data_IF_314668047651
#
_entry.id   IF_314668047651
#
_cell.length_a   1.000
_cell.length_b   1.000
_cell.length_c   1.000
_cell.angle_alpha   90.00
_cell.angle_beta   90.00
_cell.angle_gamma   90.00
#
_symmetry.space_group_name_H-M   'P 1'
#
loop_
_entity.id
_entity.type
_entity.pdbx_description
1 polymer ?
#
# COMPACT_ATOMS: atom_id res chain seq x y z
N UNK A 1 18.02 8.00 32.65
CA UNK A 1 18.20 7.07 31.91
C UNK A 1 17.47 6.74 29.98
N UNK A 2 18.25 6.32 29.63
CA UNK A 2 18.07 5.92 28.36
C UNK A 2 17.56 4.89 28.64
N UNK A 3 15.61 5.05 28.04
CA UNK A 3 14.66 3.73 27.97
C UNK A 3 15.50 2.82 26.63
N UNK A 4 15.37 1.72 27.27
CA UNK A 4 15.40 0.53 26.54
C UNK A 4 14.40 0.21 25.65
N UNK A 5 14.94 0.14 24.20
CA UNK A 5 13.55 0.18 22.94
C UNK A 5 12.80 -1.07 23.50
N UNK A 6 11.53 -0.97 22.93
CA UNK A 6 11.00 -2.44 23.53
C UNK A 6 11.17 -3.55 22.76
N UNK A 7 12.00 -4.58 23.07
CA UNK A 7 12.16 -5.99 22.03
C UNK A 7 10.93 -6.17 21.59
N UNK A 8 10.65 -5.85 20.78
CA UNK A 8 9.19 -5.94 19.96
C UNK A 8 9.05 -6.36 18.38
N UNK A 9 8.66 -7.56 18.64
CA UNK A 9 7.89 -8.27 17.07
C UNK A 9 6.50 -8.20 16.72
N UNK A 10 6.30 -7.97 15.25
CA UNK A 10 5.08 -7.73 14.32
C UNK A 10 4.58 -8.84 14.00
N UNK A 11 3.80 -9.28 14.42
CA UNK A 11 3.06 -10.68 13.25
C UNK A 11 1.72 -10.06 12.96
N UNK A 12 2.02 -10.45 11.73
CA UNK A 12 0.89 -10.16 10.11
C UNK A 12 0.09 -11.46 10.37
N UNK A 13 -1.35 -11.44 10.44
CA UNK A 13 -2.21 -12.52 10.05
C UNK A 13 -2.69 -12.17 8.79
N UNK A 14 -2.06 -13.14 7.48
CA UNK A 14 -2.40 -13.49 5.91
C UNK A 14 -2.87 -14.65 5.78
N UNK A 15 -3.20 -15.40 6.68
CA UNK A 15 -3.48 -17.27 6.27
C UNK A 15 -5.04 -17.41 5.50
N UNK A 16 -5.49 -16.65 5.71
CA UNK A 16 -7.22 -16.79 5.40
C UNK A 16 -7.60 -17.05 3.84
N UNK A 17 -8.29 -17.63 3.95
CA UNK A 17 -8.76 -17.88 2.66
C UNK A 17 -9.37 -17.01 1.61
N UNK A 18 -9.88 -15.87 2.10
CA UNK A 18 -10.47 -14.35 0.95
C UNK A 18 -12.23 -15.28 0.53
N UNK A 19 -12.63 -16.22 0.48
CA UNK A 19 -13.45 -16.63 -0.52
C UNK A 19 -14.67 -15.71 -0.98
N UNK A 20 -14.94 -14.43 0.14
CA UNK A 20 -16.01 -13.04 -0.55
C UNK A 20 -15.00 -12.29 -1.33
N UNK A 21 -14.01 -12.70 -1.77
CA UNK A 21 -13.44 -11.68 -3.09
C UNK A 21 -13.61 -12.68 -4.45
N UNK A 22 -14.28 -13.52 -4.29
CA UNK A 22 -14.70 -14.82 -5.55
C UNK A 22 -13.18 -14.43 -6.48
N UNK A 23 -12.27 -14.93 -5.98
CA UNK A 23 -11.02 -15.00 -7.03
C UNK A 23 -9.73 -16.50 -6.52
N UNK A 24 -9.60 -16.56 -7.20
CA UNK A 24 -8.17 -17.62 -6.91
C UNK A 24 -7.17 -16.83 -6.08
N UNK A 25 -6.88 -15.60 -6.20
CA UNK A 25 -5.47 -14.91 -6.01
C UNK A 25 -6.12 -14.97 -4.31
N UNK A 26 -4.68 -15.12 -3.69
CA UNK A 26 -5.26 -14.67 -2.40
C UNK A 26 -5.31 -12.89 -1.99
N UNK A 27 -6.76 -12.98 -0.95
CA UNK A 27 -7.30 -11.80 -0.75
C UNK A 27 -6.47 -10.65 -0.41
N UNK A 28 -4.91 -11.12 0.08
CA UNK A 28 -3.86 -10.03 0.62
C UNK A 28 -2.90 -9.20 -0.46
N UNK A 29 -3.22 -10.73 -1.75
CA UNK A 29 -2.37 -10.08 -2.47
C UNK A 29 -3.34 -9.28 -3.73
N UNK A 30 -4.55 -9.04 -3.63
CA UNK A 30 -5.56 -8.02 -4.21
C UNK A 30 -4.61 -6.75 -4.86
N UNK A 31 -4.27 -6.54 -5.68
CA UNK A 31 -3.74 -5.24 -5.91
C UNK A 31 -4.51 -3.67 -5.73
N UNK A 32 -4.28 -3.07 -4.29
CA UNK A 32 -4.94 -1.67 -4.27
C UNK A 32 -3.45 -0.39 -4.48
N UNK A 33 -3.84 0.29 -5.51
CA UNK A 33 -3.70 1.56 -6.20
C UNK A 33 -2.12 0.76 -6.64
N UNK A 34 -2.08 -0.38 -7.39
CA UNK A 34 -1.28 -0.96 -7.71
C UNK A 34 -0.13 -1.95 -6.56
N UNK A 35 -0.15 -1.55 -5.78
CA UNK A 35 0.92 -2.78 -4.64
C UNK A 35 -0.45 -3.63 -3.92
N UNK A 36 -0.01 -4.69 -3.61
CA UNK A 36 -0.99 -5.95 -2.65
C UNK A 36 -1.63 -5.51 -1.65
N UNK A 37 -2.78 -5.48 -1.41
CA UNK A 37 -2.90 -5.09 0.08
C UNK A 37 -1.97 -5.35 1.23
N UNK A 38 -1.56 -6.34 1.39
CA UNK A 38 -0.53 -6.56 2.33
C UNK A 38 0.41 -5.60 2.10
N UNK A 39 1.20 -4.98 0.93
CA UNK A 39 2.46 -3.97 1.10
C UNK A 39 2.19 -3.06 2.44
N UNK A 40 0.68 -2.59 2.50
CA UNK A 40 0.14 -1.48 3.24
C UNK A 40 0.84 -1.58 4.55
N UNK A 41 0.32 -2.41 5.69
CA UNK A 41 0.50 -2.44 6.78
C UNK A 41 2.01 -2.99 7.00
N UNK A 42 2.39 -3.75 5.86
CA UNK A 42 4.20 -4.17 6.35
C UNK A 42 4.81 -3.03 6.32
N UNK A 43 4.45 -1.87 5.01
CA UNK A 43 4.63 -0.41 5.42
C UNK A 43 4.37 0.30 6.29
N UNK A 44 3.41 0.43 6.81
CA UNK A 44 2.83 1.09 8.57
C UNK A 44 3.56 0.35 9.49
N UNK A 45 3.98 -0.54 9.46
CA UNK A 45 5.03 -1.00 10.86
C UNK A 45 6.83 -0.77 10.35
N UNK A 46 7.11 -1.05 9.46
CA UNK A 46 8.49 0.05 8.43
C UNK A 46 8.11 1.42 9.00
N UNK A 47 7.34 2.26 8.59
CA UNK A 47 7.47 3.78 8.88
C UNK A 47 7.21 4.06 10.50
N UNK A 48 6.84 2.57 11.25
CA UNK A 48 6.67 3.22 13.01
C UNK A 48 8.05 2.69 13.67
N UNK A 49 8.92 2.25 11.99
CA UNK A 49 10.09 1.79 12.92
C UNK A 49 10.38 0.42 13.51
N UNK A 50 9.35 -0.50 13.19
CA UNK A 50 9.58 -2.00 14.03
C UNK A 50 9.75 -2.66 12.78
N UNK A 51 10.50 -3.12 13.18
CA UNK A 51 11.94 -4.37 11.96
C UNK A 51 11.82 -5.29 12.38
N UNK A 52 11.60 -6.30 13.35
CA UNK A 52 11.12 -7.51 13.31
C UNK A 52 9.62 -8.23 13.05
N UNK A 53 9.74 -8.62 12.12
CA UNK A 53 8.05 -8.62 11.01
C UNK A 53 8.39 -10.00 11.01
N UNK A 54 7.45 -10.95 11.03
CA UNK A 54 6.57 -11.92 10.48
C UNK A 54 5.57 -12.04 9.96
N UNK A 55 5.18 -13.19 8.67
CA UNK A 55 3.60 -12.90 8.03
C UNK A 55 3.26 -14.44 8.45
N UNK A 56 2.32 -14.45 8.80
CA UNK A 56 1.55 -15.74 8.82
C UNK A 56 0.74 -15.99 7.66
N UNK A 57 1.17 -16.63 6.70
CA UNK A 57 1.01 -17.57 5.43
C UNK A 57 -0.37 -18.66 5.65
N UNK A 58 -1.08 -18.85 4.38
CA UNK A 58 -1.96 -20.38 4.65
C UNK A 58 -2.45 -20.22 3.11
N UNK A 59 -3.62 -20.61 2.51
CA UNK A 59 -4.50 -21.17 1.82
C UNK A 59 -3.47 -20.06 0.67
N UNK A 60 -3.65 -20.46 -0.53
CA UNK A 60 -2.92 -19.73 -1.41
C UNK A 60 -1.28 -19.21 -1.22
N UNK A 61 -0.06 -19.85 -0.08
CA UNK A 61 0.70 -19.31 0.55
C UNK A 61 1.91 -18.86 -0.47
N UNK A 62 2.24 -19.88 -1.66
CA UNK A 62 3.59 -19.89 -2.69
C UNK A 62 2.99 -18.71 -3.02
N UNK A 63 2.23 -18.03 -3.64
CA UNK A 63 1.98 -16.79 -4.42
C UNK A 63 2.92 -15.43 -3.45
N UNK A 64 2.28 -15.80 -1.96
CA UNK A 64 2.96 -14.74 -1.05
C UNK A 64 3.98 -15.03 -0.59
N UNK A 65 4.47 -15.81 -0.27
CA UNK A 65 5.87 -16.28 0.03
C UNK A 65 6.73 -15.99 -1.20
N UNK A 66 6.41 -16.01 -2.42
CA UNK A 66 7.24 -15.36 -3.67
C UNK A 66 7.24 -14.14 -3.50
N UNK A 67 6.01 -13.09 -3.38
CA UNK A 67 6.06 -11.77 -3.29
C UNK A 67 6.94 -11.30 -2.12
N UNK A 68 6.37 -12.35 -0.63
CA UNK A 68 7.40 -11.40 0.49
C UNK A 68 8.78 -11.48 0.11
N UNK A 69 9.56 -13.07 -0.43
CA UNK A 69 10.68 -12.70 -0.72
C UNK A 69 11.41 -11.78 -1.82
N UNK A 70 10.43 -11.61 -2.68
CA UNK A 70 11.07 -10.77 -3.52
C UNK A 70 10.69 -9.28 -3.14
N UNK A 71 10.14 -8.80 -2.25
CA UNK A 71 9.95 -7.28 -2.47
C UNK A 71 10.24 -6.94 -0.57
N UNK A 72 10.27 -8.47 0.48
CA UNK A 72 10.15 -7.90 1.83
C UNK A 72 11.26 -8.90 2.49
N UNK A 73 12.45 -9.20 1.69
CA UNK A 73 13.57 -10.29 2.39
C UNK A 73 13.54 -9.99 3.76
N UNK A 74 13.59 -9.14 4.47
CA UNK A 74 13.94 -9.32 5.46
C UNK A 74 13.02 -9.45 6.72
N UNK A 75 11.55 -10.07 5.86
CA UNK A 75 10.59 -10.22 6.83
C UNK A 75 10.36 -12.01 6.66
N UNK A 76 9.88 -12.27 8.19
CA UNK A 76 9.85 -13.90 8.35
C UNK A 76 8.90 -14.26 7.71
N UNK A 77 8.39 -15.72 7.10
CA UNK A 77 7.41 -16.17 6.58
C UNK A 77 7.27 -17.25 7.81
N UNK A 78 5.90 -17.75 8.15
CA UNK A 78 5.64 -18.41 9.09
C UNK A 78 4.21 -19.59 8.13
N UNK A 79 4.41 -20.42 8.21
CA UNK A 79 2.94 -21.16 7.69
C UNK A 79 2.19 -21.85 8.55
N UNK A 80 0.84 -21.39 8.36
CA UNK A 80 -0.36 -21.88 9.17
C UNK A 80 -0.61 -23.06 7.99
N UNK A 81 -0.37 -24.33 8.01
CA UNK A 81 -0.65 -25.29 7.32
C UNK A 81 -2.43 -25.60 7.25
N UNK A 82 -3.21 -25.75 8.44
CA UNK A 82 -4.55 -26.12 8.63
C UNK A 82 -4.69 -24.61 9.05
N UNK A 83 -5.65 -24.08 8.13
CA UNK A 83 -6.80 -22.35 8.63
C UNK A 83 -7.69 -22.94 9.93
N UNK A 84 -6.98 -23.20 10.87
CA UNK A 84 -7.90 -23.67 12.24
C UNK A 84 -8.27 -22.23 13.21
N UNK A 85 -8.26 -20.88 12.82
CA UNK A 85 -8.65 -19.91 13.05
C UNK A 85 -7.47 -18.84 13.60
N UNK A 86 -7.57 -17.57 14.24
CA UNK A 86 -6.26 -16.54 14.28
C UNK A 86 -5.79 -16.56 15.56
N UNK A 87 -5.94 -17.36 16.52
CA UNK A 87 -5.47 -18.28 17.90
C UNK A 87 -4.45 -18.94 17.21
N UNK A 88 -5.03 -19.99 16.25
CA UNK A 88 -4.38 -20.97 15.66
C UNK A 88 -2.66 -20.45 14.78
N UNK A 89 -3.00 -19.78 14.30
CA UNK A 89 -2.08 -18.50 13.22
C UNK A 89 -0.84 -17.92 14.32
N UNK A 90 -1.27 -17.45 15.50
CA UNK A 90 -0.73 -17.12 16.86
C UNK A 90 0.66 -18.23 17.08
N UNK A 91 -0.34 -19.46 17.53
CA UNK A 91 0.22 -20.38 18.18
C UNK A 91 1.18 -20.97 17.19
N UNK A 92 1.33 -20.93 15.63
CA UNK A 92 2.34 -21.51 14.54
C UNK A 92 3.49 -21.11 14.95
N UNK A 93 3.43 -19.67 15.01
CA UNK A 93 4.74 -18.62 15.08
C UNK A 93 5.05 -18.45 16.26
N UNK A 94 5.02 -19.30 17.60
CA UNK A 94 5.04 -19.14 18.75
C UNK A 94 6.81 -19.39 19.09
N UNK A 95 7.42 -20.04 18.18
CA UNK A 95 8.99 -20.16 18.36
C UNK A 95 9.71 -19.03 17.66
N UNK A 96 8.99 -18.43 16.62
CA UNK A 96 9.70 -16.98 16.80
C UNK A 96 8.79 -15.70 17.60
N UNK A 97 7.73 -15.63 17.71
CA UNK A 97 7.24 -14.13 18.42
C UNK A 97 7.76 -14.43 20.18
N UNK A 98 8.39 -15.87 20.70
CA UNK A 98 8.77 -15.82 21.87
C UNK A 98 9.82 -15.12 22.50
N UNK A 99 10.69 -15.12 21.44
CA UNK A 99 12.14 -14.42 21.44
C UNK A 99 11.98 -12.88 22.10
N UNK A 100 10.42 -12.04 21.94
CA UNK A 100 10.74 -11.02 22.01
C UNK A 100 9.51 -10.44 23.56
N UNK A 101 9.92 -9.25 24.29
CA UNK A 101 9.18 -8.80 25.33
C UNK A 101 7.72 -8.99 25.05
N UNK A 102 7.41 -8.08 23.41
CA UNK A 102 6.48 -7.90 23.14
C UNK A 102 5.68 -8.28 21.97
N UNK A 103 4.77 -8.15 21.30
CA UNK A 103 4.18 -8.71 20.17
C UNK A 103 3.18 -8.42 19.90
N UNK A 104 2.92 -7.70 18.88
CA UNK A 104 1.86 -6.69 17.94
C UNK A 104 1.51 -7.74 17.02
N UNK A 105 0.17 -8.10 17.23
CA UNK A 105 -0.52 -8.50 16.14
C UNK A 105 -1.19 -7.86 15.28
N UNK A 106 -1.29 -7.89 14.02
CA UNK A 106 -2.36 -7.05 13.30
C UNK A 106 -2.54 -7.88 11.75
N UNK A 107 -3.86 -7.73 11.25
CA UNK A 107 -4.62 -8.53 10.18
C UNK A 107 -3.76 -7.92 8.77
N UNK A 108 -3.49 -8.83 8.16
CA UNK A 108 -2.93 -8.22 6.61
C UNK A 108 -3.56 -7.70 5.77
N UNK A 109 -5.39 -7.79 6.18
CA UNK A 109 -5.93 -7.17 5.13
C UNK A 109 -6.59 -6.10 5.84
N UNK A 110 -6.03 -4.72 6.23
CA UNK A 110 -6.28 -3.93 7.03
C UNK A 110 -5.16 -2.56 6.57
N UNK A 111 -5.28 -2.19 4.95
CA UNK A 111 -4.21 -1.54 3.83
C UNK A 111 -4.09 -0.39 4.50
N UNK A 112 -5.13 0.55 5.50
CA UNK A 112 -5.69 1.44 5.57
C UNK A 112 -4.94 2.37 7.08
N UNK A 113 -4.10 1.10 7.60
CA UNK A 113 -3.33 1.28 9.05
C UNK A 113 -2.72 2.78 8.88
N UNK A 114 -2.31 3.16 10.01
CA UNK A 114 -1.38 3.96 9.96
C UNK A 114 -0.24 3.67 10.65
N UNK A 115 1.16 4.54 10.54
CA UNK A 115 2.33 4.28 11.43
C UNK A 115 1.88 5.03 12.80
N UNK A 116 1.17 5.96 12.85
CA UNK A 116 0.81 6.81 14.12
C UNK A 116 0.29 5.94 14.79
N UNK A 117 -0.85 5.58 14.41
CA UNK A 117 -1.83 4.96 15.26
C UNK A 117 -1.09 3.25 15.80
N UNK A 118 -0.03 2.45 15.16
CA UNK A 118 0.79 2.01 15.34
C UNK A 118 1.58 2.16 16.82
N UNK A 119 2.47 3.61 16.87
CA UNK A 119 3.18 4.13 17.85
C UNK A 119 1.91 5.19 19.00
N UNK A 120 1.22 5.36 18.37
CA UNK A 120 0.01 5.29 19.92
C UNK A 120 -0.14 4.22 20.74
N UNK A 121 -0.64 2.88 20.14
CA UNK A 121 -1.05 1.79 20.76
C UNK A 121 0.36 1.45 21.58
N UNK A 122 1.29 1.57 20.96
CA UNK A 122 2.75 1.45 21.93
C UNK A 122 2.83 2.06 22.81
N UNK A 123 2.83 3.69 22.85
CA UNK A 123 2.92 4.68 23.94
C UNK A 123 1.86 4.29 24.80
N UNK A 124 0.78 4.09 24.59
CA UNK A 124 -0.58 3.69 25.31
C UNK A 124 -0.23 2.71 26.30
N UNK A 125 0.17 1.73 25.48
CA UNK A 125 0.65 0.26 26.39
C UNK A 125 2.01 0.25 27.24
N UNK A 126 3.02 1.58 27.26
CA UNK A 126 3.92 1.62 27.94
C UNK A 126 3.32 2.37 29.40
N UNK A 127 2.74 3.63 28.75
CA UNK A 127 1.74 4.18 30.04
C UNK A 127 1.13 3.41 31.24
N UNK A 128 0.57 2.36 30.89
CA UNK A 128 -0.46 1.47 31.85
C UNK A 128 0.64 0.28 32.48
N UNK A 129 1.04 -0.27 30.89
CA UNK A 129 1.94 -1.64 31.31
C UNK A 129 1.35 -2.87 31.61
N UNK A 130 0.43 -3.01 30.75
CA UNK A 130 -1.13 -3.98 30.83
C UNK A 130 -0.63 -5.00 30.23
N UNK A 131 -0.93 -6.13 30.15
CA UNK A 131 -0.55 -7.74 29.94
C UNK A 131 -0.50 -8.05 28.20
N UNK A 132 -2.18 -6.83 27.99
CA UNK A 132 -2.84 -6.84 26.82
C UNK A 132 -2.91 -5.53 26.64
N UNK A 133 -2.90 -4.80 25.05
CA UNK A 133 -3.81 -3.80 25.05
C UNK A 133 -3.87 -3.48 22.98
N UNK A 134 -5.09 -3.71 23.25
CA UNK A 134 -6.51 -3.72 21.81
C UNK A 134 -6.55 -2.63 21.24
N UNK A 135 -7.10 -2.43 19.83
CA UNK A 135 -7.34 -1.22 19.48
C UNK A 135 -8.77 -1.79 19.05
N UNK A 136 -9.66 -0.58 19.86
CA UNK A 136 -11.03 -0.58 18.99
C UNK A 136 -11.55 0.74 18.57
N UNK A 137 -12.52 0.48 17.88
CA UNK A 137 -13.05 1.19 16.34
C UNK A 137 -14.57 1.54 16.89
N UNK A 138 -15.41 2.97 16.83
CA UNK A 138 -16.49 3.39 16.95
C UNK A 138 -17.18 3.15 15.00
N UNK A 139 -17.89 2.19 15.07
CA UNK A 139 -18.73 2.07 13.51
C UNK A 139 -20.30 2.65 13.65
N UNK A 140 -20.41 2.87 12.47
CA UNK A 140 -21.84 3.46 12.22
C UNK A 140 -22.33 1.49 11.66
N UNK A 141 -21.67 1.10 11.06
CA UNK A 141 -22.42 -0.35 11.12
C UNK A 141 -21.24 -1.49 11.75
N UNK A 142 -21.32 -2.07 12.67
CA UNK A 142 -20.74 -3.18 13.35
C UNK A 142 -20.54 -4.15 12.68
N UNK A 143 -21.92 -4.70 11.69
CA UNK A 143 -21.56 -5.86 11.23
C UNK A 143 -20.73 -6.95 10.49
N UNK A 144 -19.77 -8.07 11.00
CA UNK A 144 -19.13 -8.64 10.31
C UNK A 144 -17.61 -8.30 11.12
N UNK A 145 -17.68 -7.33 12.57
CA UNK A 145 -16.82 -7.37 13.60
C UNK A 145 -17.05 -8.07 14.87
N UNK A 146 -16.21 -8.02 15.56
CA UNK A 146 -16.26 -8.24 17.00
C UNK A 146 -16.73 -7.43 17.84
N UNK A 147 -17.85 -7.43 18.64
CA UNK A 147 -18.19 -6.45 19.49
C UNK A 147 -17.33 -6.43 21.24
N UNK A 148 -16.87 -5.02 21.05
CA UNK A 148 -16.15 -4.92 22.56
C UNK A 148 -17.45 -4.81 23.57
N UNK A 149 -17.52 -5.29 24.43
CA UNK A 149 -18.52 -5.71 25.40
C UNK A 149 -17.60 -4.69 26.53
N UNK A 150 -18.39 -4.01 27.29
CA UNK A 150 -17.99 -3.47 29.23
C UNK A 150 -18.69 -3.91 30.35
N UNK A 151 -18.06 -4.91 30.67
CA UNK A 151 -18.31 -5.41 32.02
C UNK A 151 -18.35 -4.69 32.80
N UNK A 152 -19.38 -4.67 33.96
CA UNK A 152 -19.60 -3.94 35.25
C UNK A 152 -18.52 -3.61 36.35
N UNK A 153 -17.79 -4.24 36.13
CA UNK A 153 -16.26 -4.57 37.13
C UNK A 153 -15.12 -3.68 36.49
N UNK A 154 -15.24 -2.74 35.29
CA UNK A 154 -14.78 -2.14 34.53
C UNK A 154 -13.66 -3.33 33.30
N UNK A 155 -13.84 -4.22 33.39
CA UNK A 155 -13.21 -5.42 32.22
C UNK A 155 -13.97 -5.16 30.82
N UNK A 156 -13.29 -5.68 30.15
CA UNK A 156 -13.80 -5.76 28.42
C UNK A 156 -13.63 -7.48 28.28
N UNK A 157 -14.66 -7.55 27.17
CA UNK A 157 -15.00 -9.15 26.51
C UNK A 157 -15.49 -8.23 24.77
N UNK A 158 -14.94 -9.64 24.04
CA UNK A 158 -14.66 -9.48 22.71
C UNK A 158 -15.57 -10.74 21.81
N UNK A 159 -16.95 -10.08 21.84
CA UNK A 159 -17.45 -11.40 21.19
C UNK A 159 -17.53 -11.27 19.37
N UNK A 160 -17.39 -12.28 19.06
CA UNK A 160 -17.00 -12.56 17.28
C UNK A 160 -18.96 -11.82 17.03
N UNK A 161 -19.14 -11.66 15.82
CA UNK A 161 -20.32 -11.09 15.41
C UNK A 161 -21.18 -12.27 15.09
N UNK A 162 -20.66 -13.58 14.74
CA UNK A 162 -21.45 -14.87 14.31
C UNK A 162 -22.02 -15.12 15.92
N UNK A 163 -21.16 -14.81 17.00
CA UNK A 163 -21.26 -15.04 18.46
C UNK A 163 -22.02 -14.67 19.09
N UNK A 164 -22.58 -13.28 18.84
CA UNK A 164 -23.18 -12.49 19.11
C UNK A 164 -24.65 -12.05 19.48
N UNK A 165 -25.50 -12.26 20.91
CA UNK A 165 -26.43 -12.22 21.39
C UNK A 165 -27.17 -10.68 21.03
N UNK A 166 -29.08 -10.98 21.05
CA UNK A 166 -29.58 -9.89 20.32
C UNK A 166 -29.15 -8.48 20.68
N UNK A 167 -29.06 -8.62 22.35
CA UNK A 167 -28.37 -7.00 22.72
C UNK A 167 -27.27 -6.80 22.72
N UNK A 168 -25.85 -7.07 21.90
CA UNK A 168 -24.53 -7.17 21.90
C UNK A 168 -24.60 -6.49 20.19
N UNK A 169 -25.76 -7.01 19.30
CA UNK A 169 -25.47 -6.78 17.61
C UNK A 169 -26.00 -5.30 17.78
N UNK A 170 -26.32 -4.25 18.71
CA UNK A 170 -26.06 -2.80 18.56
C UNK A 170 -25.09 -2.05 19.44
N UNK A 171 -23.89 -2.96 19.65
CA UNK A 171 -23.13 -2.32 20.08
C UNK A 171 -22.31 -1.83 19.01
N UNK A 172 -21.68 -0.33 18.80
CA UNK A 172 -20.92 -0.21 17.43
C UNK A 172 -19.30 -0.34 18.21
N UNK A 173 -18.80 -0.51 19.25
CA UNK A 173 -17.42 -0.47 19.27
C UNK A 173 -17.05 -1.62 19.02
N UNK A 174 -16.23 -1.95 18.16
CA UNK A 174 -15.73 -2.67 17.64
C UNK A 174 -14.12 -3.38 18.36
N UNK A 175 -14.11 -4.61 17.58
CA UNK A 175 -12.83 -4.70 17.88
C UNK A 175 -11.78 -4.23 16.63
N UNK A 176 -10.82 -3.84 16.45
CA UNK A 176 -9.95 -3.65 14.89
C UNK A 176 -8.93 -4.84 14.53
N UNK A 177 -8.89 -5.63 15.42
CA UNK A 177 -7.99 -6.66 15.17
C UNK A 177 -6.82 -6.48 15.47
N UNK A 178 -6.50 -5.52 16.09
CA UNK A 178 -5.06 -5.11 16.17
C UNK A 178 -4.52 -4.93 17.73
N UNK A 179 -3.74 -5.81 18.06
CA UNK A 179 -3.03 -6.13 19.27
C UNK A 179 -1.94 -6.04 20.15
N UNK A 180 -1.29 -5.59 21.50
CA UNK A 180 0.04 -5.51 21.64
C UNK A 180 -0.20 -6.53 23.13
N UNK A 181 0.62 -7.31 22.53
CA UNK A 181 0.78 -8.62 23.94
C UNK A 181 2.03 -8.42 24.56
N UNK A 182 1.87 -8.73 25.87
CA UNK A 182 3.30 -9.08 26.62
C UNK A 182 3.70 -10.98 26.21
N UNK A 183 4.98 -11.28 25.48
CA UNK A 183 4.79 -12.46 25.56
C UNK A 183 4.69 -13.67 26.05
N UNK A 184 4.82 -13.23 27.56
CA UNK A 184 5.12 -14.38 28.79
C UNK A 184 3.47 -14.38 29.03
N UNK A 185 2.62 -13.06 29.11
CA UNK A 185 1.07 -13.42 29.11
C UNK A 185 0.83 -14.34 27.89
N UNK A 186 0.95 -13.75 26.89
CA UNK A 186 0.52 -14.50 25.62
C UNK A 186 0.62 -16.12 25.54
N UNK A 187 1.87 -16.51 26.16
CA UNK A 187 2.55 -17.81 26.49
C UNK A 187 1.66 -18.88 27.39
N UNK A 188 1.28 -18.32 28.02
CA UNK A 188 0.65 -18.95 29.61
C UNK A 188 -1.06 -18.84 29.09
N UNK A 189 -1.90 -17.78 28.08
CA UNK A 189 -3.05 -18.61 27.55
C UNK A 189 -3.15 -19.30 26.67
N UNK A 190 -2.71 -19.16 25.56
CA UNK A 190 -2.37 -19.71 24.42
C UNK A 190 -3.22 -21.14 24.10
N UNK A 191 -2.41 -21.74 25.05
CA UNK A 191 -2.82 -23.58 24.74
C UNK A 191 -4.26 -23.62 25.76
N UNK A 192 -4.69 -22.92 25.82
CA UNK A 192 -6.11 -22.85 26.78
C UNK A 192 -7.27 -22.16 25.33
N UNK A 193 -7.26 -21.18 24.49
CA UNK A 193 -7.65 -21.41 23.19
C UNK A 193 -8.55 -22.46 22.85
N UNK A 194 -9.83 -22.51 23.03
CA UNK A 194 -10.75 -23.70 22.47
C UNK A 194 -11.55 -23.36 21.30
N UNK A 195 -12.20 -24.12 20.75
CA UNK A 195 -13.13 -24.11 19.81
C UNK A 195 -14.15 -24.22 19.96
N UNK A 196 -14.60 -23.76 21.39
CA UNK A 196 -16.39 -23.66 21.50
C UNK A 196 -17.24 -22.20 21.16
N UNK A 197 -17.08 -22.35 19.54
CA UNK A 197 -17.73 -20.88 19.05
C UNK A 197 -18.29 -21.72 17.80
N UNK A 198 -19.12 -21.01 17.38
CA UNK A 198 -20.00 -20.95 15.65
C UNK A 198 -19.26 -22.03 14.98
N UNK A 199 -18.02 -21.28 14.58
CA UNK A 199 -17.16 -21.43 13.36
C UNK A 199 -15.96 -22.69 13.71
N UNK A 200 -16.14 -22.96 15.16
CA UNK A 200 -15.36 -24.15 15.84
C UNK A 200 -13.41 -23.87 15.52
N UNK A 201 -13.42 -22.41 15.13
CA UNK A 201 -11.98 -22.16 15.03
C UNK A 201 -11.36 -21.64 16.55
N UNK A 202 -10.00 -21.22 16.92
CA UNK A 202 -9.68 -20.93 17.90
C UNK A 202 -9.22 -19.38 17.39
N UNK A 203 -10.04 -18.59 18.06
CA UNK A 203 -10.35 -17.27 17.97
C UNK A 203 -9.19 -16.73 18.79
N UNK A 204 -8.19 -15.57 18.56
CA UNK A 204 -7.24 -14.64 19.16
C UNK A 204 -8.40 -13.53 20.54
N UNK A 205 -9.30 -13.57 19.94
CA UNK A 205 -10.11 -12.62 20.94
C UNK A 205 -10.38 -13.67 21.98
N UNK A 206 -9.97 -14.31 22.33
CA UNK A 206 -10.35 -15.68 23.32
C UNK A 206 -9.14 -15.39 24.50
N UNK A 207 -8.33 -15.19 23.73
CA UNK A 207 -6.61 -15.27 24.18
C UNK A 207 -6.87 -13.72 25.48
N UNK A 208 -8.09 -12.63 25.33
CA UNK A 208 -7.88 -11.30 25.77
C UNK A 208 -8.98 -11.49 27.44
N UNK A 209 -10.15 -12.20 27.10
CA UNK A 209 -10.57 -13.07 28.15
C UNK A 209 -9.94 -13.81 29.13
N UNK A 210 -8.49 -14.49 28.51
CA UNK A 210 -8.14 -15.72 29.44
C UNK A 210 -6.90 -14.87 30.27
N UNK A 211 -6.43 -13.60 29.05
CA UNK A 211 -5.44 -12.89 30.38
C UNK A 211 -6.27 -11.87 31.11
N UNK A 212 -7.22 -11.48 31.07
CA UNK A 212 -7.79 -10.27 32.01
C UNK A 212 -8.47 -11.61 33.06
N UNK A 213 -8.86 -13.11 33.20
CA UNK A 213 -9.32 -13.78 33.78
C UNK A 213 -8.32 -14.62 34.73
N UNK A 214 -7.08 -14.30 34.17
CA UNK A 214 -5.85 -15.29 34.81
C UNK A 214 -4.63 -15.21 34.88
N UNK A 215 -4.46 -13.40 34.31
CA UNK A 215 -2.87 -13.11 33.97
C UNK A 215 -2.67 -11.76 35.04
N UNK A 216 -3.84 -10.97 34.41
CA UNK A 216 -3.61 -9.50 34.69
C UNK A 216 -4.64 -8.64 33.61
N UNK A 217 -4.16 -6.93 33.84
CA UNK A 217 -5.00 -6.23 33.26
C UNK A 217 -4.65 -6.17 31.75
N UNK A 218 -5.80 -5.90 30.87
CA UNK A 218 -6.39 -5.56 29.83
C UNK A 218 -6.85 -4.32 29.39
N UNK A 219 -5.44 -3.48 28.84
CA UNK A 219 -6.55 -1.86 28.26
C UNK A 219 -6.40 -1.71 27.11
N UNK A 220 -7.55 -0.85 26.46
CA UNK A 220 -7.58 -0.05 25.09
C UNK A 220 -7.44 1.04 24.46
N UNK A 221 -7.05 1.00 23.36
CA UNK A 221 -7.14 2.27 22.78
C UNK A 221 -7.99 2.44 21.90
N UNK A 222 -8.32 3.63 22.08
CA UNK A 222 -9.83 3.69 20.63
C UNK A 222 -8.62 4.67 19.88
N UNK A 223 -9.28 3.95 18.53
CA UNK A 223 -9.04 4.70 17.09
C UNK A 223 -10.04 5.54 16.54
N UNK A 224 -9.79 6.42 16.78
CA UNK A 224 -10.94 7.76 15.85
C UNK A 224 -11.83 7.61 14.96
N UNK A 225 -10.84 7.46 13.66
CA UNK A 225 -10.89 7.43 12.50
C UNK A 225 -11.57 5.85 11.84
N UNK A 226 -12.53 6.03 11.65
CA UNK A 226 -13.76 4.81 11.69
C UNK A 226 -13.27 3.83 10.53
N UNK A 227 -12.55 4.34 9.42
CA UNK A 227 -11.83 4.12 8.21
C UNK A 227 -10.91 3.23 8.13
N UNK A 228 -10.11 3.62 9.23
CA UNK A 228 -8.67 3.53 9.14
C UNK A 228 -8.11 1.88 9.27
N UNK A 229 -9.08 1.33 10.21
CA UNK A 229 -9.03 -0.37 10.83
C UNK A 229 -9.63 -1.30 10.24
N UNK A 230 -10.51 -0.94 8.68
CA UNK A 230 -11.50 -1.73 7.97
C UNK A 230 -10.62 -2.99 7.60
N UNK A 231 -10.45 -3.62 7.49
CA UNK A 231 -10.64 -5.05 6.93
C UNK A 231 -11.14 -5.57 5.43
N UNK A 232 -10.43 -5.74 4.21
CA UNK A 232 -10.84 -5.52 2.98
C UNK A 232 -11.07 -7.26 2.77
N UNK A 233 -12.86 -7.18 2.53
CA UNK A 233 -12.77 -8.40 2.60
C UNK A 233 -14.19 -9.30 1.01
N UNK A 234 -14.43 -7.80 0.39
CA UNK A 234 -15.05 -8.10 -0.69
C UNK A 234 -14.45 -7.16 -1.77
N UNK A 235 -14.67 -7.19 -3.19
CA UNK A 235 -14.13 -6.11 -4.19
C UNK A 235 -14.78 -4.84 -3.75
N UNK A 236 -15.96 -5.02 -3.71
CA UNK A 236 -16.45 -3.03 -3.17
C UNK A 236 -15.95 -2.59 -1.91
N UNK A 237 -15.64 -3.36 -0.89
CA UNK A 237 -14.49 -2.67 0.41
C UNK A 237 -13.45 -2.23 -0.33
N UNK A 238 -12.61 -3.31 -1.03
CA UNK A 238 -11.82 -2.98 -2.15
C UNK A 238 -11.34 -1.37 -2.73
N UNK A 239 -12.34 -1.44 -3.56
CA UNK A 239 -12.75 0.04 -4.07
C UNK A 239 -13.05 0.88 -3.23
N UNK A 240 -13.97 0.75 -2.06
CA UNK A 240 -13.62 1.90 -1.25
C UNK A 240 -12.82 1.90 -0.85
N UNK A 241 -11.51 1.59 -0.05
CA UNK A 241 -10.29 1.04 0.30
C UNK A 241 -9.17 2.30 -0.45
N UNK A 242 -9.84 1.71 -1.70
CA UNK A 242 -8.85 2.39 -3.02
C UNK A 242 -8.87 3.92 -2.83
N UNK A 243 -9.82 4.84 -2.91
CA UNK A 243 -10.94 6.13 -2.89
C UNK A 243 -10.10 6.44 -1.50
N UNK A 244 -10.27 6.17 -0.28
CA UNK A 244 -9.74 7.03 0.77
C UNK A 244 -8.06 6.38 0.62
N UNK A 245 -7.62 5.35 0.44
CA UNK A 245 -6.17 5.42 0.68
C UNK A 245 -5.40 6.34 -1.31
N UNK A 246 -6.01 6.86 -2.02
CA UNK A 246 -6.13 7.64 -2.98
C UNK A 246 -6.49 9.04 -2.57
N UNK A 247 -7.29 9.07 -1.75
CA UNK A 247 -7.13 10.74 -1.54
C UNK A 247 -6.31 11.42 0.48
N UNK A 248 -5.60 10.10 0.69
CA UNK A 248 -4.95 9.95 1.55
C UNK A 248 -3.57 10.24 1.17
N UNK A 249 -2.98 9.68 -0.14
CA UNK A 249 -1.57 9.79 -1.00
C UNK A 249 -1.79 11.49 -1.64
N UNK A 250 -3.09 11.89 -2.11
CA UNK A 250 -2.81 13.18 -2.93
C UNK A 250 -2.91 14.16 -1.47
N UNK A 251 -3.87 14.29 -0.85
CA UNK A 251 -3.64 15.20 0.44
C UNK A 251 -2.05 15.28 0.97
N UNK A 252 -1.51 14.09 1.05
CA UNK A 252 -0.18 14.36 2.17
C UNK A 252 1.19 15.14 0.65
N UNK A 253 0.90 14.74 -0.47
CA UNK A 253 1.56 15.37 -1.34
C UNK A 253 1.21 16.78 -1.58
N UNK A 254 -0.12 16.96 -1.47
CA UNK A 254 -0.55 18.93 -0.91
C UNK A 254 0.04 19.18 -0.15
N UNK A 255 0.27 18.43 0.66
CA UNK A 255 0.72 19.36 2.03
C UNK A 255 2.63 19.28 2.06
N UNK A 256 2.88 18.54 0.91
CA UNK A 256 4.24 18.82 0.56
C UNK A 256 4.61 19.85 -0.41
N UNK A 257 3.79 20.25 -0.69
CA UNK A 257 3.23 21.67 -1.62
C UNK A 257 3.25 21.04 -3.24
N UNK A 258 2.85 19.79 -3.10
CA UNK A 258 2.16 20.01 -5.07
C UNK A 258 0.71 20.52 -5.06
N UNK A 259 0.47 21.05 -6.07
CA UNK A 259 -0.45 21.74 -6.49
C UNK A 259 -1.43 20.83 -7.35
N UNK A 260 -2.50 20.43 -6.10
CA UNK A 260 -3.76 19.46 -7.17
C UNK A 260 -4.94 20.42 -7.82
N UNK A 261 -5.04 20.32 -8.94
CA UNK A 261 -6.38 21.35 -9.18
C UNK A 261 -7.71 20.43 -8.46
N UNK A 262 -7.86 19.15 -8.95
CA UNK A 262 -9.27 18.42 -8.72
C UNK A 262 -8.35 16.93 -7.93
N UNK A 263 -8.34 17.05 -6.62
CA UNK A 263 -7.85 15.77 -5.91
C UNK A 263 -8.88 14.49 -6.27
N UNK A 264 -10.19 14.71 -6.47
CA UNK A 264 -11.25 13.60 -6.55
C UNK A 264 -10.58 12.60 -8.06
N UNK A 265 -10.49 13.36 -9.13
CA UNK A 265 -9.76 13.06 -9.94
C UNK A 265 -8.39 12.34 -10.29
N UNK A 266 -7.76 13.03 -9.21
CA UNK A 266 -6.32 12.17 -9.34
C UNK A 266 -5.90 11.38 -8.66
N UNK A 267 -4.92 10.10 -9.33
CA UNK A 267 -4.23 9.16 -8.98
C UNK A 267 -3.14 9.16 -9.18
N UNK A 268 -2.59 8.85 -7.74
CA UNK A 268 -0.99 8.65 -7.30
C UNK A 268 -0.88 6.89 -6.96
N UNK A 269 0.46 6.83 -7.63
CA UNK A 269 0.16 5.11 -6.72
C UNK A 269 1.40 5.32 -5.55
N UNK A 270 1.45 4.69 -4.73
CA UNK A 270 2.31 4.61 -3.05
C UNK A 270 3.67 4.84 -3.74
N UNK A 271 4.15 4.82 -4.58
CA UNK A 271 5.86 4.70 -4.93
C UNK A 271 6.06 5.73 -5.43
N UNK A 272 4.95 6.96 -6.25
CA UNK A 272 5.70 7.98 -6.67
C UNK A 272 6.35 9.16 -5.90
N UNK A 273 7.17 9.53 -5.94
CA UNK A 273 7.95 10.93 -5.55
C UNK A 273 7.71 12.16 -6.79
N UNK A 274 7.53 12.84 -5.59
CA UNK A 274 7.14 14.93 -6.02
C UNK A 274 8.24 15.14 -5.22
N UNK A 275 9.20 16.15 -6.30
CA UNK A 275 9.55 17.69 -5.89
C UNK A 275 8.64 18.13 -5.61
N UNK A 276 9.26 19.72 -5.10
CA UNK A 276 8.69 20.91 -4.78
C UNK A 276 7.54 21.85 -5.52
N UNK A 277 6.55 22.26 -5.73
CA UNK A 277 6.19 23.26 -6.74
C UNK A 277 5.32 22.28 -8.37
N UNK A 278 5.38 21.03 -8.19
CA UNK A 278 4.57 20.48 -9.34
C UNK A 278 3.11 20.87 -9.12
N UNK A 279 2.66 20.52 -10.46
CA UNK A 279 0.74 21.22 -10.28
C UNK A 279 0.60 20.11 -11.51
N UNK A 280 -1.21 19.35 -11.21
CA UNK A 280 -1.58 18.40 -11.32
C UNK A 280 -2.88 18.98 -12.15
N UNK A 281 -2.94 18.81 -13.26
CA UNK A 281 -4.64 18.99 -14.04
C UNK A 281 -5.58 18.10 -12.93
N UNK A 282 -6.62 17.94 -13.72
CA UNK A 282 -7.91 17.43 -13.49
C UNK A 282 -7.96 15.94 -14.09
N UNK A 283 -8.17 14.59 -13.79
CA UNK A 283 -7.78 13.17 -14.58
C UNK A 283 -6.04 13.47 -14.57
N UNK A 284 -5.24 13.20 -13.97
CA UNK A 284 -4.18 12.83 -13.73
C UNK A 284 -3.81 11.67 -12.99
N UNK A 285 -3.27 10.32 -13.65
CA UNK A 285 -2.94 9.12 -13.22
C UNK A 285 -1.23 9.00 -13.33
N UNK A 286 -0.65 9.12 -12.03
CA UNK A 286 1.00 8.78 -12.25
C UNK A 286 0.71 7.40 -11.24
N UNK A 287 1.49 6.07 -11.51
CA UNK A 287 2.11 5.42 -11.47
C UNK A 287 3.44 4.88 -11.82
N UNK A 288 3.83 3.73 -10.77
CA UNK A 288 5.22 3.04 -10.71
C UNK A 288 5.94 3.74 -9.52
N UNK A 289 7.15 3.80 -10.28
CA UNK A 289 8.49 4.13 -9.43
C UNK A 289 8.62 5.78 -10.10
N UNK A 290 7.82 5.95 -10.43
CA UNK A 290 7.81 7.32 -10.99
C UNK A 290 7.94 8.59 -10.11
N UNK A 291 8.99 9.44 -10.70
CA UNK A 291 9.93 10.91 -10.12
C UNK A 291 9.48 11.77 -11.07
N UNK A 292 9.09 12.64 -9.87
CA UNK A 292 7.90 14.19 -11.05
C UNK A 292 9.35 15.58 -10.18
N UNK A 293 10.06 15.99 -11.15
CA UNK A 293 10.63 16.78 -10.96
C UNK A 293 10.33 18.21 -10.65
N UNK A 294 11.00 19.20 -9.87
CA UNK A 294 10.33 20.23 -9.22
C UNK A 294 9.31 21.47 -10.46
N UNK A 295 9.04 22.18 -10.05
CA UNK A 295 7.92 22.71 -10.77
C UNK A 295 7.31 22.16 -12.24
N UNK A 296 7.16 21.14 -12.18
CA UNK A 296 6.71 20.32 -13.17
C UNK A 296 5.12 20.69 -13.48
N UNK A 297 4.13 20.78 -14.76
CA UNK A 297 3.02 20.95 -14.72
C UNK A 297 2.96 19.63 -15.73
N UNK A 298 1.39 18.59 -15.23
CA UNK A 298 1.26 17.57 -16.22
C UNK A 298 -0.31 17.84 -16.54
N UNK A 299 -0.37 18.00 -17.52
CA UNK A 299 -1.69 18.38 -18.25
C UNK A 299 -3.02 17.33 -18.10
N UNK A 300 -4.39 17.52 -17.84
CA UNK A 300 -5.11 16.94 -17.60
C UNK A 300 -5.36 15.41 -18.53
N UNK A 301 -6.12 14.40 -18.01
CA UNK A 301 -6.05 13.53 -18.55
C UNK A 301 -4.70 12.46 -19.26
N UNK A 302 -3.60 13.36 -18.58
CA UNK A 302 -2.24 12.63 -18.83
C UNK A 302 -1.91 11.21 -17.87
N UNK A 303 -1.58 10.33 -18.12
CA UNK A 303 -0.82 9.02 -17.97
C UNK A 303 0.87 8.78 -18.05
N UNK A 304 1.54 8.86 -16.81
CA UNK A 304 2.14 8.50 -16.66
C UNK A 304 2.68 7.27 -15.47
N UNK A 305 3.80 6.61 -16.25
CA UNK A 305 4.18 4.80 -15.43
C UNK A 305 6.04 4.80 -15.37
N UNK A 306 6.07 5.11 -14.71
CA UNK A 306 7.56 4.19 -14.55
C UNK A 306 8.44 5.48 -15.18
N UNK A 307 7.95 6.96 -14.88
CA UNK A 307 8.49 8.04 -15.56
C UNK A 307 9.96 8.63 -14.65
N UNK A 308 10.62 9.50 -14.91
CA UNK A 308 11.89 10.01 -14.44
C UNK A 308 12.28 11.51 -15.09
N UNK A 309 11.33 12.27 -14.26
CA UNK A 309 11.47 14.06 -14.60
C UNK A 309 12.21 14.39 -13.77
N UNK A 310 13.51 15.18 -14.67
CA UNK A 310 14.32 16.07 -14.17
C UNK A 310 14.47 16.94 -14.47
N UNK A 311 13.86 18.06 -13.18
CA UNK A 311 13.35 19.08 -13.06
C UNK A 311 12.36 19.35 -13.41
N UNK A 312 11.94 20.67 -14.35
CA UNK A 312 10.96 21.38 -14.79
C UNK A 312 10.21 20.68 -15.81
N UNK A 313 9.52 19.95 -16.09
CA UNK A 313 8.65 19.25 -17.12
C UNK A 313 7.22 19.63 -17.61
N UNK A 314 6.72 19.95 -18.87
CA UNK A 314 5.52 20.51 -18.97
C UNK A 314 4.69 19.24 -19.94
N UNK A 315 3.86 18.64 -19.12
CA UNK A 315 3.23 17.42 -20.16
C UNK A 315 1.76 18.36 -20.52
N UNK A 316 1.77 18.36 -22.12
CA UNK A 316 0.35 19.10 -22.33
C UNK A 316 -0.48 18.06 -22.44
N UNK A 317 -1.66 18.06 -21.71
CA UNK A 317 -2.70 16.35 -22.01
C UNK A 317 -3.34 16.49 -23.29
N UNK A 318 -4.21 15.48 -23.39
CA UNK A 318 -3.92 13.99 -22.84
C UNK A 318 -3.06 13.64 -23.48
N UNK A 319 -1.92 12.92 -22.54
CA UNK A 319 -0.49 11.91 -23.01
C UNK A 319 -0.30 10.82 -22.05
N UNK A 320 0.55 9.86 -22.57
CA UNK A 320 0.74 8.59 -22.17
C UNK A 320 2.32 8.70 -22.23
N UNK A 321 2.89 8.52 -20.91
CA UNK A 321 4.43 8.35 -21.22
C UNK A 321 4.82 7.44 -20.35
N UNK A 322 5.04 6.48 -20.50
CA UNK A 322 5.79 5.08 -19.70
C UNK A 322 7.67 4.44 -19.72
N UNK A 323 7.96 4.38 -18.89
CA UNK A 323 9.53 3.88 -19.01
C UNK A 323 10.31 4.79 -19.52
N UNK A 324 10.38 6.19 -19.10
CA UNK A 324 11.11 7.06 -19.81
C UNK A 324 11.64 8.46 -18.65
N UNK A 325 12.84 8.87 -19.67
CA UNK A 325 13.51 10.40 -18.77
C UNK A 325 13.00 11.38 -19.44
N UNK A 326 12.93 12.34 -19.10
CA UNK A 326 12.74 13.23 -19.74
C UNK A 326 13.34 14.43 -18.99
N UNK A 327 13.73 15.58 -19.28
CA UNK A 327 14.69 16.53 -18.65
C UNK A 327 14.35 17.85 -18.80
N UNK A 328 14.86 18.78 -18.23
CA UNK A 328 14.30 20.16 -17.51
C UNK A 328 14.52 21.10 -18.78
N UNK A 329 13.14 21.46 -18.75
CA UNK A 329 12.23 22.69 -19.84
C UNK A 329 11.32 21.63 -20.86
N UNK A 330 11.56 20.42 -20.97
CA UNK A 330 11.14 19.59 -22.09
C UNK A 330 9.50 19.89 -22.23
N UNK A 331 9.12 19.90 -23.44
CA UNK A 331 7.78 19.69 -23.45
C UNK A 331 7.05 18.62 -24.50
N UNK A 332 5.77 17.93 -23.65
CA UNK A 332 5.30 16.77 -24.38
C UNK A 332 4.23 17.28 -24.96
N UNK A 333 3.29 16.91 -25.31
CA UNK A 333 2.18 16.76 -26.11
C UNK A 333 1.33 17.57 -26.38
N UNK A 334 -0.06 17.93 -27.08
CA UNK A 334 -0.34 16.81 -26.05
C UNK A 334 -0.84 15.62 -27.29
N UNK A 335 -1.11 14.41 -26.94
CA UNK A 335 -1.55 13.49 -27.47
C UNK A 335 -0.36 12.74 -28.03
N UNK A 336 0.23 13.04 -27.04
CA UNK A 336 2.15 12.29 -27.40
C UNK A 336 1.86 10.69 -26.76
N UNK A 337 2.82 10.21 -26.96
CA UNK A 337 2.62 8.47 -26.74
C UNK A 337 4.33 8.16 -26.75
N UNK A 338 5.14 8.19 -24.97
CA UNK A 338 6.58 7.58 -25.14
C UNK A 338 6.45 6.42 -24.43
N UNK A 339 7.11 5.42 -24.65
CA UNK A 339 7.92 4.13 -24.10
C UNK A 339 8.54 3.62 -24.48
N UNK A 340 8.80 2.46 -23.56
CA UNK A 340 10.18 1.46 -23.79
C UNK A 340 11.58 2.24 -23.49
N UNK A 341 11.90 2.95 -22.71
CA UNK A 341 12.97 3.84 -22.34
C UNK A 341 13.61 4.96 -23.46
N UNK A 342 12.39 5.81 -23.39
CA UNK A 342 12.54 7.34 -24.69
C UNK A 342 13.18 8.18 -23.49
N UNK A 343 14.55 8.40 -23.79
CA UNK A 343 14.89 9.87 -23.25
C UNK A 343 14.69 11.07 -23.86
N UNK A 344 14.20 12.08 -23.66
CA UNK A 344 13.78 13.35 -24.29
C UNK A 344 14.33 14.59 -23.48
N UNK A 345 15.93 15.03 -24.11
CA UNK A 345 16.89 15.78 -22.83
C UNK A 345 16.54 17.19 -23.00
N UNK A 346 17.02 18.03 -22.41
CA UNK A 346 16.79 19.36 -22.03
C UNK A 346 16.32 20.50 -23.14
N UNK A 347 15.25 20.90 -23.22
CA UNK A 347 14.08 21.90 -23.96
C UNK A 347 14.17 21.33 -24.92
N UNK A 348 13.81 19.76 -25.08
CA UNK A 348 13.62 19.35 -26.63
C UNK A 348 11.85 19.55 -26.54
N UNK A 349 11.35 19.12 -27.84
CA UNK A 349 9.86 19.40 -27.79
C UNK A 349 9.15 18.03 -28.68
N UNK A 350 8.04 16.92 -27.86
CA UNK A 350 7.35 16.20 -28.65
C UNK A 350 6.09 16.93 -29.00
N UNK A 351 5.93 17.25 -29.78
CA UNK A 351 4.38 17.86 -29.93
C UNK A 351 3.13 16.41 -30.18
N UNK A 352 2.14 16.88 -30.84
CA UNK A 352 0.52 16.25 -31.19
C UNK A 352 0.99 14.85 -32.62
N UNK A 353 0.11 13.96 -31.51
CA UNK A 353 0.06 13.01 -32.19
C UNK A 353 1.45 12.27 -32.88
N UNK A 354 2.17 12.07 -31.84
CA UNK A 354 3.98 11.70 -31.92
C UNK A 354 3.77 10.26 -31.12
N UNK A 355 3.82 9.22 -31.59
CA UNK A 355 4.65 8.06 -30.89
C UNK A 355 6.34 7.64 -30.68
N UNK A 356 6.69 8.12 -29.47
CA UNK A 356 8.11 7.55 -29.56
C UNK A 356 8.36 6.46 -29.21
N UNK A 357 9.54 5.35 -29.00
CA UNK A 357 9.63 4.32 -28.57
C UNK A 357 11.79 3.89 -28.68
N UNK A 358 11.81 3.44 -27.62
CA UNK A 358 13.27 3.33 -27.62
C UNK A 358 14.33 4.67 -28.29
N UNK A 359 13.95 5.24 -28.08
CA UNK A 359 14.44 6.92 -28.80
C UNK A 359 15.06 7.66 -28.24
N UNK A 360 16.07 8.48 -28.22
CA UNK A 360 16.86 9.96 -28.01
C UNK A 360 16.08 10.71 -28.67
N UNK A 361 15.96 11.67 -27.98
CA UNK A 361 15.51 13.14 -28.69
C UNK A 361 16.83 14.01 -28.03
N UNK A 362 17.70 14.83 -28.73
CA UNK A 362 18.76 15.36 -28.01
C UNK A 362 18.13 16.95 -27.78
N UNK A 363 18.75 17.56 -27.04
CA UNK A 363 18.50 18.63 -26.40
C UNK A 363 18.60 19.73 -27.52
N UNK A 364 16.68 20.67 -27.09
CA UNK A 364 16.24 21.25 -28.26
C UNK A 364 15.72 21.19 -29.39
N UNK A 365 15.64 19.72 -29.58
CA UNK A 365 15.14 19.23 -31.05
C UNK A 365 13.74 19.29 -30.52
N UNK A 366 13.09 18.66 -31.94
CA UNK A 366 11.55 18.93 -31.93
C UNK A 366 10.92 18.04 -32.62
N UNK A 367 10.15 17.21 -32.49
CA UNK A 367 9.69 16.41 -32.79
C UNK A 367 8.02 16.55 -33.00
N UNK A 368 7.73 17.47 -33.68
CA UNK A 368 6.16 18.84 -33.72
C UNK A 368 4.79 17.62 -33.77
N UNK A 369 4.76 17.40 -34.91
CA UNK A 369 3.36 16.28 -35.67
C UNK A 369 3.53 15.19 -35.99
N UNK A 370 2.46 14.61 -35.99
CA UNK A 370 2.49 13.78 -36.74
C UNK A 370 3.73 12.55 -37.08
N UNK A 371 3.82 11.78 -36.63
CA UNK A 371 5.08 11.15 -36.96
C UNK A 371 5.53 9.52 -35.42
N UNK A 372 6.14 9.05 -35.86
CA UNK A 372 6.81 7.78 -35.50
C UNK A 372 7.81 7.76 -35.79
N UNK A 373 8.36 7.90 -34.06
CA UNK A 373 9.94 7.76 -33.89
C UNK A 373 10.46 6.17 -33.11
N UNK A 374 10.82 5.28 -33.67
CA UNK A 374 11.53 4.26 -32.83
C UNK A 374 12.33 3.51 -33.21
N UNK A 375 13.65 2.71 -32.21
CA UNK A 375 14.51 2.93 -32.39
C UNK A 375 15.91 4.15 -33.06
N UNK A 376 15.58 5.36 -32.63
CA UNK A 376 15.97 6.02 -33.42
C UNK A 376 17.04 7.33 -32.35
N UNK A 377 18.19 7.66 -32.86
CA UNK A 377 19.06 9.01 -31.78
C UNK A 377 18.55 9.49 -32.80
N UNK A 378 18.05 11.02 -32.10
CA UNK A 378 18.27 12.31 -32.53
C UNK A 378 18.98 13.36 -32.41
N UNK A 379 19.80 14.08 -32.75
CA UNK A 379 21.15 15.08 -32.20
C UNK A 379 20.30 16.03 -31.52
N UNK A 380 21.26 17.23 -31.55
CA UNK A 380 20.66 18.42 -30.90
C UNK A 380 20.29 19.10 -31.71
N UNK A 381 19.18 20.52 -31.63
CA UNK A 381 18.59 21.25 -32.32
C UNK A 381 18.09 20.52 -33.32
N UNK A 382 18.13 19.59 -33.80
CA UNK A 382 17.19 19.27 -35.51
C UNK A 382 15.65 19.30 -35.25
N UNK A 383 15.24 19.33 -36.14
CA UNK A 383 13.66 19.65 -36.53
C UNK A 383 13.52 18.67 -37.30
N UNK A 384 12.15 17.87 -36.73
CA UNK A 384 11.83 16.74 -37.34
C UNK A 384 10.12 17.24 -38.20
N UNK A 385 10.00 17.01 -39.47
CA UNK A 385 9.06 17.54 -40.28
C UNK A 385 8.23 16.70 -40.16
N UNK A 386 6.65 17.00 -40.15
CA UNK A 386 5.45 16.35 -40.29
C UNK A 386 4.98 15.16 -40.94
N UNK A 387 4.84 14.07 -40.11
CA UNK A 387 4.52 12.45 -41.24
C UNK A 387 5.77 11.58 -40.90
N UNK A 388 6.74 11.99 -40.77
CA UNK A 388 8.07 11.16 -40.41
C UNK A 388 7.75 9.73 -39.78
N UNK A 389 8.24 8.77 -40.46
CA UNK A 389 8.32 7.60 -40.04
C UNK A 389 9.42 6.69 -40.13
N UNK A 390 10.14 6.45 -39.37
CA UNK A 390 11.37 5.64 -38.96
C UNK A 390 10.58 4.33 -39.28
N UNK A 391 11.49 4.07 -40.48
CA UNK A 391 11.10 2.25 -40.64
C UNK A 391 12.47 1.43 -40.27
N UNK A 392 11.89 1.62 -38.60
CA UNK A 392 13.11 0.70 -38.07
C UNK A 392 13.01 -1.05 -37.74
N UNK A 393 11.97 -1.53 -38.62
CA UNK A 393 11.76 -2.61 -38.57
C UNK A 393 10.97 -2.88 -40.42
N UNK A 394 12.24 -4.53 -40.85
CA UNK A 394 12.35 -4.72 -42.08
C UNK A 394 11.71 -6.41 -42.23
N UNK A 395 10.61 -6.06 -41.14
CA UNK A 395 10.01 -7.46 -40.62
C UNK A 395 10.80 -8.81 -40.17
N UNK A 396 11.75 -8.53 -40.26
CA UNK A 396 13.24 -9.87 -39.42
C UNK A 396 13.53 -9.20 -38.15
N UNK A 397 14.69 -7.63 -38.06
CA UNK A 397 15.19 -6.62 -37.29
C UNK A 397 14.97 -5.73 -37.35
N UNK A 398 15.25 -6.00 -36.04
CA UNK A 398 15.38 -3.73 -35.92
C UNK A 398 16.40 -3.28 -36.03
N UNK A 399 16.52 -2.11 -36.74
CA UNK A 399 17.19 -1.05 -36.84
C UNK A 399 17.39 -0.01 -37.02
N UNK A 400 18.53 0.59 -36.20
CA UNK A 400 18.96 1.92 -35.57
C UNK A 400 18.81 3.37 -36.56
N UNK A 401 17.90 4.19 -36.50
CA UNK A 401 18.20 5.53 -37.65
C UNK A 401 18.92 6.37 -36.56
N UNK A 402 19.51 7.47 -36.80
CA UNK A 402 20.26 8.19 -36.59
C UNK A 402 20.33 9.20 -37.15
N UNK A 403 19.87 10.79 -36.65
CA UNK A 403 19.76 12.06 -37.55
C UNK A 403 20.79 12.77 -36.52
N UNK A 404 21.38 13.19 -37.19
CA UNK A 404 22.07 14.24 -36.42
C UNK A 404 22.08 15.60 -36.12
N UNK A 405 22.75 16.28 -35.76
CA UNK A 405 22.65 17.92 -35.33
C UNK A 405 21.98 18.62 -36.34
N UNK A 406 21.34 19.37 -36.02
CA UNK A 406 20.76 20.95 -37.00
C UNK A 406 20.58 20.65 -38.07
N UNK A 407 19.42 19.23 -37.91
CA UNK A 407 19.18 18.71 -39.27
C UNK A 407 17.57 19.57 -39.33
#
# INVERSE_FOLDING_TARGET
MEEKPLELGALVLAAGKGTRMKSNLPKVLHPLLEEPVLYYPLKALRDAGIANVAVVIGHGGEELEAYLSAEWPDVKVVWQREQLGTGHAVQVAEEWWSQFEHLLVLSGDVPLVRPETLLSLLEKHEETSPECTFISVLLDDPTGYGRVVRLADGGVRIVEDKDTVSDEKDIREINAGVYLFKCTALQKVIPSIGQNNQQKEFYLTDAIHLIADQVGMVDLALCEDQGELRGINTPYELADAAALMRDRIVRSWMGCGVKCMDPLTTWIGPRVQFEAGAWLAPDVQIWGRSHIGSDSCIGTHSQLCDVDFQGSVTIHGPSVISNSTVMDGAEIGPFAFLRDGVVVDTKAKVGRFVEIKKSHIGSGSKVPHLSYIGDTTIGKNTNIGAGTITCNYDGVNKNKTVIGDGC
#
